data_IF_466587801172
#
_entry.id   IF_466587801172
#
_cell.length_a   1.000
_cell.length_b   1.000
_cell.length_c   1.000
_cell.angle_alpha   90.00
_cell.angle_beta   90.00
_cell.angle_gamma   90.00
#
_symmetry.space_group_name_H-M   'P 1'
#
loop_
_entity.id
_entity.type
_entity.pdbx_description
1 polymer ?
#
# COMPACT_ATOMS: atom_id res chain seq x y z
N UNK A 1 -13.43 10.35 1.12
CA UNK A 1 -12.38 9.52 0.33
C UNK A 1 -11.47 9.39 0.96
N UNK A 2 -10.72 7.92 1.99
CA UNK A 2 -9.17 7.66 2.54
C UNK A 2 -8.48 7.30 1.18
N UNK A 3 -7.33 8.54 0.68
CA UNK A 3 -6.19 8.24 -0.26
C UNK A 3 -5.48 7.49 1.22
N UNK A 4 -4.59 6.39 0.38
CA UNK A 4 -3.72 6.09 1.09
C UNK A 4 -2.47 6.37 0.54
N UNK A 5 -1.58 6.97 1.39
CA UNK A 5 -0.59 7.60 1.30
C UNK A 5 0.63 7.15 1.99
N UNK A 6 1.86 6.50 1.82
CA UNK A 6 2.86 6.13 2.39
C UNK A 6 3.43 7.02 2.83
N UNK A 7 4.42 6.80 4.35
CA UNK A 7 4.98 6.93 5.44
C UNK A 7 6.47 7.54 4.93
N UNK A 8 6.28 9.18 4.93
CA UNK A 8 7.78 9.36 4.15
C UNK A 8 9.43 9.12 4.82
N UNK A 9 8.96 9.05 6.30
CA UNK A 9 10.70 7.83 6.60
C UNK A 9 10.35 6.96 6.31
N UNK A 10 9.65 5.91 5.45
CA UNK A 10 10.12 4.63 4.81
C UNK A 10 10.96 4.78 3.24
N UNK A 11 12.15 4.07 3.28
CA UNK A 11 12.94 3.64 2.56
C UNK A 11 12.36 2.41 2.00
N UNK A 12 12.23 2.48 0.39
CA UNK A 12 11.13 1.17 -0.20
C UNK A 12 12.07 0.95 -1.76
N UNK A 13 12.41 -0.14 -2.61
CA UNK A 13 13.09 -0.18 -3.48
C UNK A 13 12.42 -1.27 -4.41
N UNK A 14 11.90 -1.26 -5.33
CA UNK A 14 11.66 -2.02 -6.20
C UNK A 14 12.57 -3.16 -7.11
N UNK A 15 12.46 -4.39 -7.20
CA UNK A 15 13.10 -5.41 -7.46
C UNK A 15 12.92 -6.41 -8.45
N UNK A 16 12.31 -6.15 -9.64
CA UNK A 16 11.59 -6.83 -10.53
C UNK A 16 10.24 -6.89 -10.66
N UNK A 17 9.49 -7.95 -9.92
CA UNK A 17 8.41 -8.00 -9.59
C UNK A 17 7.86 -7.55 -7.58
N UNK A 18 8.44 -7.71 -7.10
CA UNK A 18 8.56 -7.27 -6.04
C UNK A 18 9.31 -6.42 -5.10
N UNK A 19 8.48 -5.39 -4.06
CA UNK A 19 8.81 -4.32 -3.56
C UNK A 19 9.53 -4.60 -2.07
N UNK A 20 10.58 -4.07 -2.03
CA UNK A 20 11.28 -4.12 -0.44
C UNK A 20 10.67 -2.76 0.16
N UNK A 21 10.49 -2.64 1.49
CA UNK A 21 10.09 -1.47 2.69
C UNK A 21 11.11 -1.72 3.12
N UNK A 22 12.14 -0.99 3.95
CA UNK A 22 12.72 -0.56 4.94
C UNK A 22 12.03 0.61 5.65
N UNK A 23 11.80 -0.01 6.90
CA UNK A 23 11.46 1.24 7.84
C UNK A 23 12.01 1.58 8.67
N UNK A 24 12.81 2.62 8.79
CA UNK A 24 14.43 3.04 9.66
C UNK A 24 13.83 3.73 10.90
N UNK A 25 12.71 3.43 11.48
CA UNK A 25 12.96 3.14 12.96
C UNK A 25 13.80 2.26 13.38
N UNK A 26 13.44 2.51 14.95
CA UNK A 26 14.56 1.15 15.82
C UNK A 26 14.42 -0.10 15.49
N UNK A 27 13.44 -0.39 15.08
CA UNK A 27 12.69 -1.90 14.85
C UNK A 27 13.52 -2.24 13.03
N UNK A 28 14.02 -1.35 12.55
CA UNK A 28 14.00 -1.89 11.48
C UNK A 28 13.48 -3.07 10.72
N UNK A 29 13.07 -2.97 10.32
CA UNK A 29 11.83 -3.99 9.71
C UNK A 29 11.71 -4.02 8.45
N UNK A 30 12.30 -5.39 8.14
CA UNK A 30 12.16 -5.68 6.36
C UNK A 30 10.97 -5.84 5.93
N UNK A 31 10.29 -5.27 5.28
CA UNK A 31 8.70 -5.97 4.32
C UNK A 31 8.87 -5.81 3.32
N UNK A 32 8.57 -7.67 2.74
CA UNK A 32 8.75 -7.70 1.18
C UNK A 32 7.56 -7.66 0.92
N UNK A 33 7.47 -7.30 -0.11
CA UNK A 33 5.50 -7.19 -0.59
C UNK A 33 5.72 -8.25 -2.16
N UNK A 34 4.45 -9.22 -2.23
CA UNK A 34 4.44 -9.84 -3.74
C UNK A 34 4.05 -8.62 -4.80
N UNK A 35 4.22 -9.08 -5.58
CA UNK A 35 3.46 -8.24 -7.57
C UNK A 35 2.38 -7.54 -6.74
N UNK A 36 1.12 -7.92 -6.53
CA UNK A 36 0.15 -7.40 -5.99
C UNK A 36 0.70 -6.19 -4.95
N UNK A 37 1.34 -6.34 -4.45
CA UNK A 37 1.48 -5.40 -2.94
C UNK A 37 2.56 -4.30 -3.38
N UNK A 38 3.31 -4.84 -4.13
CA UNK A 38 4.28 -4.01 -4.86
C UNK A 38 3.62 -3.00 -6.22
N UNK A 39 2.72 -3.08 -6.72
CA UNK A 39 1.44 -2.38 -7.42
C UNK A 39 0.82 -1.20 -6.45
N UNK A 40 0.32 -2.17 -5.58
CA UNK A 40 -0.66 -1.43 -4.59
C UNK A 40 0.35 -0.22 -3.67
N UNK A 41 1.66 -0.89 -3.40
CA UNK A 41 2.70 0.40 -2.55
C UNK A 41 2.92 1.41 -3.89
N UNK A 42 3.16 1.27 -5.59
CA UNK A 42 3.51 2.09 -6.00
C UNK A 42 2.19 3.04 -6.06
N UNK A 43 1.05 3.05 -6.01
CA UNK A 43 -0.07 3.33 -6.16
C UNK A 43 -0.70 4.39 -5.01
N UNK A 44 0.06 3.43 -3.57
CA UNK A 44 -0.36 4.64 -2.22
C UNK A 44 0.41 6.21 -2.34
N UNK A 45 0.32 6.93 -3.17
CA UNK A 45 0.86 8.56 -3.44
C UNK A 45 -0.10 9.03 -2.64
N UNK A 46 -1.34 8.83 -1.98
CA UNK A 46 -2.06 9.79 -1.31
C UNK A 46 -3.34 10.60 -2.64
N UNK A 47 -2.90 10.17 -4.07
CA UNK A 47 -3.66 10.59 -4.88
C UNK A 47 -4.61 9.56 -5.83
N UNK A 48 -4.25 8.48 -5.69
CA UNK A 48 -5.47 7.27 -6.20
C UNK A 48 -6.25 7.19 -4.96
N UNK A 49 -7.38 6.79 -5.34
CA UNK A 49 -8.71 6.32 -4.35
C UNK A 49 -8.69 5.07 -5.23
N UNK A 50 -9.24 4.31 -3.32
CA UNK A 50 -9.06 2.63 -3.12
C UNK A 50 -10.07 1.93 -4.62
N UNK A 51 -11.09 2.73 -5.26
CA UNK A 51 -11.74 2.59 -6.63
C UNK A 51 -10.97 2.12 -7.28
N UNK A 52 -9.84 3.28 -7.85
CA UNK A 52 -9.22 3.10 -8.74
C UNK A 52 -7.85 2.14 -8.81
N UNK A 53 -7.54 2.15 -7.90
CA UNK A 53 -6.47 1.13 -7.40
C UNK A 53 -7.68 -0.67 -7.81
N UNK A 54 -8.33 -0.60 -7.17
CA UNK A 54 -8.99 -1.74 -7.06
C UNK A 54 -9.49 -2.19 -8.88
N UNK A 55 -10.29 -1.06 -9.83
CA UNK A 55 -10.19 -1.38 -10.88
C UNK A 55 -9.08 -1.31 -11.79
N UNK A 56 -7.83 -0.76 -11.41
CA UNK A 56 -6.38 -1.33 -12.01
C UNK A 56 -5.82 -2.66 -11.09
N UNK A 57 -6.25 -3.29 -10.98
CA UNK A 57 -5.81 -4.38 -9.77
C UNK A 57 -6.41 -5.46 -10.65
N UNK A 58 -8.13 -5.62 -10.81
CA UNK A 58 -8.76 -6.34 -11.59
C UNK A 58 -8.09 -6.21 -12.97
N UNK A 59 -7.82 -5.43 -13.62
CA UNK A 59 -8.01 -4.97 -15.12
C UNK A 59 -6.00 -5.34 -14.76
N UNK A 60 -4.94 -5.30 -14.26
CA UNK A 60 -3.94 -5.42 -14.54
C UNK A 60 -3.43 -7.13 -13.95
N UNK A 61 -4.10 -7.61 -13.34
CA UNK A 61 -4.01 -9.23 -12.57
C UNK A 61 -5.15 -10.10 -12.82
N UNK A 62 -6.11 -9.55 -13.60
CA UNK A 62 -7.17 -10.72 -14.43
C UNK A 62 -8.12 -11.53 -13.45
N UNK A 63 -8.31 -10.56 -11.98
CA UNK A 63 -9.01 -11.52 -10.79
C UNK A 63 -9.91 -10.70 -10.65
N UNK A 64 -11.53 -11.71 -9.92
CA UNK A 64 -12.62 -11.10 -9.31
C UNK A 64 -12.35 -9.64 -8.45
N UNK A 65 -13.09 -8.45 -8.58
CA UNK A 65 -13.19 -7.66 -7.71
C UNK A 65 -13.57 -7.92 -6.19
N UNK A 66 -14.40 -9.03 -6.00
CA UNK A 66 -14.40 -9.74 -4.28
C UNK A 66 -13.12 -10.40 -3.90
N UNK A 67 -12.04 -10.60 -4.79
CA UNK A 67 -10.84 -11.14 -4.19
C UNK A 67 -9.91 -9.98 -4.42
N UNK A 68 -10.18 -8.79 -4.89
CA UNK A 68 -9.43 -7.84 -5.53
C UNK A 68 -9.58 -7.12 -4.15
N UNK A 69 -10.57 -6.33 -3.67
CA UNK A 69 -11.15 -5.49 -2.23
C UNK A 69 -10.82 -6.47 -1.15
N UNK A 70 -10.40 -7.67 -1.52
CA UNK A 70 -10.04 -8.18 0.29
C UNK A 70 -8.49 -7.96 -0.49
N UNK A 71 -8.18 -8.61 -0.83
CA UNK A 71 -6.41 -8.47 -0.94
C UNK A 71 -6.11 -6.49 -0.33
N UNK A 72 -6.75 -5.85 -1.01
CA UNK A 72 -6.59 -4.32 -0.94
C UNK A 72 -6.64 -4.17 0.59
N UNK A 73 -7.92 -4.12 1.08
CA UNK A 73 -7.83 -4.42 2.53
C UNK A 73 -6.74 -4.94 3.29
N UNK A 74 -7.18 -6.43 3.50
CA UNK A 74 -6.03 -6.98 3.96
C UNK A 74 -4.28 -6.20 3.81
N UNK A 75 -4.07 -5.53 2.73
CA UNK A 75 -2.93 -4.68 2.38
C UNK A 75 -2.79 -3.39 2.73
N UNK A 76 -3.89 -2.61 2.84
CA UNK A 76 -4.26 -1.54 3.82
C UNK A 76 -3.98 -2.03 5.42
N UNK A 77 -4.42 -2.42 6.04
CA UNK A 77 -4.54 -3.02 7.26
C UNK A 77 -3.57 -3.39 7.96
N UNK A 78 -2.37 -4.28 7.13
CA UNK A 78 -0.96 -4.74 7.37
C UNK A 78 -0.36 -3.46 7.11
N UNK A 79 -0.21 -2.09 6.13
CA UNK A 79 0.30 -1.03 6.59
C UNK A 79 -0.15 -0.71 7.38
N UNK A 80 -1.26 -0.32 7.67
CA UNK A 80 -1.37 0.51 9.18
C UNK A 80 -1.27 -0.05 10.57
N UNK A 81 -1.09 -1.14 10.42
CA UNK A 81 -0.68 -1.79 11.58
C UNK A 81 0.18 -1.46 12.03
N UNK A 82 1.37 -1.39 11.12
CA UNK A 82 3.03 -1.81 10.72
C UNK A 82 3.01 0.06 10.94
N UNK A 83 1.95 1.06 10.86
CA UNK A 83 2.34 2.43 11.08
C UNK A 83 3.05 2.66 9.59
N UNK A 84 3.27 2.11 8.31
CA UNK A 84 3.93 2.44 7.33
C UNK A 84 2.68 3.63 6.49
N UNK A 85 1.51 3.49 6.15
CA UNK A 85 0.53 4.51 5.67
C UNK A 85 0.80 5.73 6.86
N UNK A 86 0.63 7.02 6.40
CA UNK A 86 0.49 8.46 6.79
C UNK A 86 -1.05 8.13 6.96
N UNK A 87 -1.48 8.49 7.77
CA UNK A 87 -3.06 8.49 8.18
C UNK A 87 -3.17 9.64 8.34
N UNK A 88 -3.18 10.16 7.35
CA UNK A 88 -4.48 11.50 7.43
C UNK A 88 -5.64 11.22 7.59
N UNK A 89 -6.04 11.45 8.73
CA UNK A 89 -6.84 11.58 9.26
C UNK A 89 -6.69 12.86 9.49
N UNK A 90 -8.15 13.84 8.95
CA UNK A 90 -8.01 14.98 9.19
C UNK A 90 -8.43 14.89 10.65
N UNK A 91 -7.24 15.29 11.16
CA UNK A 91 -7.63 16.15 12.59
C UNK A 91 -7.04 17.71 12.27
N UNK A 92 -7.84 18.24 12.02
CA UNK A 92 -7.48 19.29 12.44
C UNK A 92 -8.61 19.85 13.73
N UNK A 93 -7.38 20.57 14.82
CA UNK A 93 -7.98 20.68 16.03
C UNK A 93 -8.80 22.50 16.07
#
# INVERSE_FOLDING_TARGET
MTNPKRAQHLSWRKLGEHTVILDSRVNQEVHHLNEVGAYLWELCTGENSLSDIKNNLVSDFDIDEGTADKDIMYFLDELRTKSLLDTTEGTNE
#
